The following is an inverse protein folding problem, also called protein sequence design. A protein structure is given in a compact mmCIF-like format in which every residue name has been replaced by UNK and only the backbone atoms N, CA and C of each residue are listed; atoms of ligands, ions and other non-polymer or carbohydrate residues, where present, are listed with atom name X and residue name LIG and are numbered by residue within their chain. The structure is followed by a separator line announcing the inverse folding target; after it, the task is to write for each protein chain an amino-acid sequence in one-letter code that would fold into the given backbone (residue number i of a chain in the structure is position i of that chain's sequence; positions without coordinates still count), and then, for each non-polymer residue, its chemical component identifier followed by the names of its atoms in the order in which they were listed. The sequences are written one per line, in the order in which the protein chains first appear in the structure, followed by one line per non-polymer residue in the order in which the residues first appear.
data_IF_664936174542
#
_entry.id   IF_664936174542
#
_cell.length_a   1.000
_cell.length_b   1.000
_cell.length_c   1.000
_cell.angle_alpha   90.00
_cell.angle_beta   90.00
_cell.angle_gamma   90.00
#
_symmetry.space_group_name_H-M   'P 1'
#
loop_
_entity.id
_entity.type
_entity.pdbx_description
1 polymer ?
#
# COMPACT_ATOMS: atom_id res chain seq x y z
N UNK A 1 -30.00 19.17 -26.11
CA UNK A 1 -28.23 19.22 -26.36
C UNK A 1 -27.79 18.66 -24.83
N UNK A 2 -27.44 17.19 -24.94
CA UNK A 2 -26.36 16.43 -23.91
C UNK A 2 -25.38 16.76 -23.85
N UNK A 3 -24.63 17.55 -23.03
CA UNK A 3 -23.35 18.20 -22.77
C UNK A 3 -22.46 16.65 -21.72
N UNK A 4 -22.29 15.95 -22.64
CA UNK A 4 -21.16 14.69 -22.08
C UNK A 4 -19.84 15.94 -21.51
N UNK A 5 -19.99 15.78 -20.07
CA UNK A 5 -19.09 16.92 -18.76
C UNK A 5 -17.97 15.78 -19.24
N UNK A 6 -16.94 15.58 -20.16
CA UNK A 6 -16.04 15.09 -19.93
C UNK A 6 -15.23 15.29 -18.64
N UNK A 7 -15.33 14.64 -17.33
CA UNK A 7 -14.27 15.05 -16.42
C UNK A 7 -13.48 14.02 -17.22
N UNK A 8 -12.01 14.91 -16.94
CA UNK A 8 -10.79 13.72 -16.51
C UNK A 8 -10.57 13.00 -15.51
N UNK A 9 -10.23 11.70 -16.07
CA UNK A 9 -10.07 10.48 -14.81
C UNK A 9 -9.36 11.16 -13.80
N UNK A 10 -8.31 12.09 -13.82
CA UNK A 10 -7.32 12.89 -13.12
C UNK A 10 -7.99 13.25 -12.20
N UNK A 11 -9.52 14.24 -12.04
CA UNK A 11 -10.31 15.06 -11.73
C UNK A 11 -11.31 13.75 -10.73
N UNK A 12 -11.16 12.33 -11.19
CA UNK A 12 -12.23 11.49 -10.10
C UNK A 12 -11.04 11.19 -9.49
N UNK A 13 -9.67 10.55 -9.75
CA UNK A 13 -8.98 10.85 -8.19
C UNK A 13 -8.91 11.27 -7.83
N UNK A 14 -8.90 12.74 -7.59
CA UNK A 14 -8.89 13.37 -6.73
C UNK A 14 -10.06 13.97 -6.03
N UNK A 15 -10.68 13.32 -5.89
CA UNK A 15 -12.18 13.28 -5.23
C UNK A 15 -12.34 11.38 -4.35
N UNK A 16 -11.63 10.72 -4.48
CA UNK A 16 -11.84 9.64 -4.10
C UNK A 16 -11.36 9.68 -2.69
N UNK A 17 -13.16 9.02 -2.31
CA UNK A 17 -13.25 8.72 -1.09
C UNK A 17 -12.30 7.13 -0.64
N UNK A 18 -11.87 7.10 0.60
CA UNK A 18 -11.54 6.12 1.07
C UNK A 18 -12.25 4.50 0.58
N UNK A 19 -13.63 4.74 0.84
CA UNK A 19 -14.22 3.59 0.78
C UNK A 19 -14.15 2.90 -1.17
N UNK A 20 -14.33 3.58 -1.82
CA UNK A 20 -13.64 3.67 -3.47
C UNK A 20 -12.39 3.38 -3.56
N UNK A 21 -11.23 4.04 -2.89
CA UNK A 21 -9.94 3.36 -3.07
C UNK A 21 -9.69 2.13 -3.27
N UNK A 22 -10.27 1.69 -1.51
CA UNK A 22 -10.68 -0.01 -1.37
C UNK A 22 -11.52 -0.46 -2.07
N UNK A 23 -12.43 -0.34 -3.03
CA UNK A 23 -13.17 -1.05 -3.92
C UNK A 23 -11.77 -0.84 -5.40
N UNK A 24 -11.55 0.03 -5.31
CA UNK A 24 -10.10 0.13 -6.72
C UNK A 24 -9.08 -0.86 -6.42
N UNK A 25 -8.36 -1.00 -5.31
CA UNK A 25 -7.34 -1.86 -5.00
C UNK A 25 -8.15 -3.46 -4.83
N UNK A 26 -9.04 -3.70 -4.31
CA UNK A 26 -9.59 -5.05 -4.66
C UNK A 26 -9.71 -5.36 -5.84
N UNK A 27 -10.50 -4.48 -7.28
CA UNK A 27 -10.46 -4.63 -8.08
C UNK A 27 -9.30 -5.09 -8.83
N UNK A 28 -8.09 -4.23 -8.68
CA UNK A 28 -6.76 -3.84 -9.68
C UNK A 28 -6.42 -5.71 -9.19
N UNK A 29 -6.24 -6.30 -7.62
CA UNK A 29 -5.71 -7.25 -7.49
C UNK A 29 -6.39 -8.38 -8.11
N UNK A 30 -7.84 -8.60 -7.72
CA UNK A 30 -8.81 -9.77 -8.64
C UNK A 30 -8.31 -9.44 -9.86
N UNK A 31 -8.43 -8.62 -10.98
CA UNK A 31 -8.44 -8.27 -12.01
C UNK A 31 -6.80 -9.09 -12.24
N UNK A 32 -5.81 -8.77 -11.68
CA UNK A 32 -4.42 -9.56 -11.48
C UNK A 32 -4.29 -10.79 -11.53
N UNK A 33 -5.30 -11.55 -10.67
CA UNK A 33 -5.28 -12.94 -10.40
C UNK A 33 -5.97 -13.44 -11.49
N UNK A 34 -7.14 -12.82 -12.47
CA UNK A 34 -8.21 -13.31 -13.21
C UNK A 34 -7.13 -13.80 -14.71
N UNK A 35 -6.36 -12.27 -14.52
CA UNK A 35 -5.15 -12.23 -15.56
C UNK A 35 -4.34 -13.29 -15.88
N UNK A 36 -3.30 -14.01 -14.46
CA UNK A 36 -2.87 -15.07 -14.24
C UNK A 36 -1.26 -14.43 -14.16
N UNK A 37 -1.39 -13.18 -14.41
CA UNK A 37 -0.13 -12.07 -14.04
C UNK A 37 0.67 -11.70 -12.51
N UNK A 38 -0.09 -12.21 -11.50
CA UNK A 38 -0.11 -12.65 -10.34
C UNK A 38 0.75 -13.29 -9.70
N UNK A 39 0.63 -14.29 -10.81
CA UNK A 39 1.74 -15.80 -10.41
C UNK A 39 3.24 -15.18 -11.03
N UNK A 40 3.25 -14.48 -12.29
CA UNK A 40 4.67 -14.42 -12.96
C UNK A 40 5.23 -13.20 -11.94
N UNK A 41 4.43 -12.21 -11.25
CA UNK A 41 4.66 -10.85 -10.60
C UNK A 41 5.42 -11.33 -9.23
N UNK A 42 4.15 -12.95 -8.90
CA UNK A 42 5.03 -13.83 -7.13
C UNK A 42 6.10 -13.74 -7.50
N UNK A 43 6.44 -15.10 -8.53
CA UNK A 43 7.71 -15.28 -8.97
C UNK A 43 9.36 -14.52 -9.04
N UNK A 44 8.92 -13.36 -9.82
CA UNK A 44 9.86 -12.28 -9.76
C UNK A 44 10.07 -11.68 -8.52
N UNK A 45 9.13 -11.62 -7.52
CA UNK A 45 9.43 -10.83 -6.18
C UNK A 45 9.88 -11.84 -5.11
N UNK A 46 9.44 -13.45 -5.41
CA UNK A 46 10.56 -14.14 -4.13
C UNK A 46 11.44 -14.48 -4.51
N UNK A 47 12.11 -14.30 -6.16
CA UNK A 47 13.61 -14.46 -6.64
C UNK A 47 14.45 -13.13 -6.37
N UNK A 48 13.49 -12.02 -6.25
CA UNK A 48 14.47 -10.92 -5.65
C UNK A 48 13.54 -10.46 -4.01
N UNK A 49 14.02 -10.80 -3.64
CA UNK A 49 13.68 -10.68 -1.98
C UNK A 49 13.53 -9.52 -1.51
N UNK A 50 14.48 -8.31 -1.45
CA UNK A 50 14.43 -6.76 -1.49
C UNK A 50 13.56 -6.02 -2.52
N UNK A 51 13.41 -7.02 -3.58
CA UNK A 51 12.37 -6.01 -4.49
C UNK A 51 11.40 -5.44 -4.09
N UNK A 52 10.34 -6.61 -2.95
CA UNK A 52 9.18 -6.12 -2.72
C UNK A 52 9.17 -4.96 -1.17
N UNK A 53 10.22 -5.21 -0.95
CA UNK A 53 10.60 -3.60 0.45
C UNK A 53 11.21 -2.41 -0.33
N UNK A 54 11.61 -2.33 -1.77
CA UNK A 54 12.41 -1.31 -1.99
C UNK A 54 10.83 -0.83 -3.25
N UNK A 55 10.00 -1.62 -3.64
CA UNK A 55 8.84 -1.33 -4.04
C UNK A 55 7.71 -0.83 -3.14
N UNK A 56 7.73 -0.94 -2.05
CA UNK A 56 6.91 -0.80 -0.64
C UNK A 56 7.27 0.46 -0.33
N UNK A 57 8.94 1.20 -0.22
CA UNK A 57 9.03 2.11 0.18
C UNK A 57 9.30 3.24 -1.03
N UNK A 58 9.12 2.63 -2.02
CA UNK A 58 8.81 3.90 -3.64
C UNK A 58 7.21 4.23 -3.60
N UNK A 59 6.77 3.53 -3.28
CA UNK A 59 5.53 3.76 -3.03
C UNK A 59 5.29 4.53 -2.08
N UNK A 60 5.02 4.53 -1.01
CA UNK A 60 5.56 5.21 0.35
C UNK A 60 6.01 6.55 0.30
N UNK A 61 7.49 6.92 -0.51
CA UNK A 61 8.05 7.92 -1.11
C UNK A 61 6.85 9.12 -2.19
N UNK A 62 6.06 8.01 -2.88
CA UNK A 62 5.47 8.69 -4.00
C UNK A 62 3.89 9.13 -3.39
N UNK A 63 3.77 8.35 -2.34
CA UNK A 63 2.29 8.39 -1.42
C UNK A 63 2.35 9.83 -0.77
N UNK A 64 3.66 9.67 -0.22
CA UNK A 64 4.26 11.61 0.63
C UNK A 64 4.31 12.44 -0.33
N UNK A 65 4.55 12.10 -1.01
CA UNK A 65 5.33 13.31 -2.13
C UNK A 65 3.96 14.04 -2.84
N UNK A 66 3.03 13.07 -2.86
CA UNK A 66 1.77 13.19 -3.86
C UNK A 66 0.72 14.06 -2.59
N UNK A 67 0.74 13.61 -1.37
CA UNK A 67 0.28 14.34 -0.32
C UNK A 67 -0.24 15.75 -0.40
N UNK A 68 -1.38 16.47 0.15
CA UNK A 68 -1.41 17.75 0.38
C UNK A 68 -0.35 18.26 1.76
N UNK A 69 -0.13 17.30 2.48
CA UNK A 69 0.69 17.31 4.16
C UNK A 69 2.27 17.08 3.63
N UNK A 70 3.35 17.91 2.73
CA UNK A 70 4.32 17.67 2.62
C UNK A 70 4.98 18.08 3.30
N UNK A 71 4.48 19.08 4.69
CA UNK A 71 5.30 19.68 5.70
C UNK A 71 4.99 17.96 6.89
N UNK A 72 5.86 17.32 7.25
CA UNK A 72 5.98 16.24 8.69
C UNK A 72 5.79 16.72 9.79
N UNK A 73 5.89 17.85 9.83
CA UNK A 73 5.43 18.83 11.41
C UNK A 73 3.99 18.64 11.54
N UNK A 74 2.89 19.12 10.40
CA UNK A 74 1.44 18.97 10.63
C UNK A 74 1.06 17.44 11.03
N UNK A 75 1.83 16.39 11.19
CA UNK A 75 0.96 15.13 11.52
C UNK A 75 1.21 15.14 12.87
N UNK A 76 -0.47 14.48 13.50
CA UNK A 76 -0.41 14.03 14.59
C UNK A 76 0.39 13.14 15.25
N UNK A 77 1.20 13.01 16.17
CA UNK A 77 1.91 12.14 16.55
C UNK A 77 1.57 10.80 16.39
N UNK A 78 0.45 10.45 16.58
CA UNK A 78 -0.21 9.10 16.34
C UNK A 78 -0.11 8.63 15.16
N UNK A 79 -0.45 9.22 13.77
CA UNK A 79 0.15 9.05 12.32
C UNK A 79 1.56 9.08 12.21
N UNK A 80 2.60 9.72 12.65
CA UNK A 80 3.82 9.60 12.86
C UNK A 80 4.22 7.84 13.35
N UNK A 81 3.51 7.52 14.68
CA UNK A 81 4.05 6.14 15.47
C UNK A 81 3.31 5.39 14.12
N UNK A 82 2.02 5.57 13.49
CA UNK A 82 1.55 4.43 12.44
C UNK A 82 2.57 4.30 11.45
N UNK A 83 2.73 4.87 10.79
CA UNK A 83 4.13 5.36 9.82
C UNK A 83 5.41 4.54 10.42
N UNK A 84 5.78 5.12 10.75
CA UNK A 84 6.99 4.61 11.51
C UNK A 84 6.99 3.05 12.34
N UNK A 85 6.08 2.27 12.51
CA UNK A 85 5.79 1.16 12.93
C UNK A 85 5.73 0.27 11.78
N UNK A 86 4.86 0.91 10.77
CA UNK A 86 4.64 0.11 9.61
C UNK A 86 5.77 -0.04 8.99
N UNK A 87 7.02 0.97 8.68
CA UNK A 87 8.15 1.03 8.07
C UNK A 87 8.93 -0.27 8.46
N UNK A 88 8.88 -0.23 9.96
CA UNK A 88 9.97 -1.06 10.92
C UNK A 88 9.23 -2.42 10.87
N UNK A 89 8.32 -2.47 11.06
CA UNK A 89 7.40 -3.82 10.64
C UNK A 89 8.03 -4.28 9.17
N UNK A 90 7.63 -3.91 8.26
CA UNK A 90 8.53 -4.01 6.47
C UNK A 90 9.59 -4.53 6.42
N UNK A 91 10.54 -3.96 7.00
CA UNK A 91 12.21 -3.90 7.08
C UNK A 91 12.36 -5.37 7.90
N UNK A 92 11.95 -5.19 9.21
CA UNK A 92 11.90 -6.51 10.09
C UNK A 92 11.82 -8.06 9.33
N UNK A 93 10.30 -7.50 8.60
CA UNK A 93 9.80 -8.83 8.05
C UNK A 93 10.79 -9.06 6.52
N UNK A 94 11.35 -8.27 6.06
CA UNK A 94 12.00 -8.65 4.83
C UNK A 94 13.81 -8.72 5.08
N UNK A 95 14.41 -8.28 6.27
CA UNK A 95 15.97 -8.62 7.09
C UNK A 95 15.53 -9.71 8.09
N UNK A 96 14.57 -10.24 9.17
CA UNK A 96 14.85 -11.05 9.90
C UNK A 96 14.16 -12.46 10.11
N UNK A 97 15.02 -13.17 9.87
CA UNK A 97 14.10 -14.40 9.30
C UNK A 97 13.52 -15.29 10.67
N UNK A 98 13.40 -14.48 11.47
CA UNK A 98 12.56 -14.93 12.72
C UNK A 98 10.97 -14.67 12.40
N UNK A 99 11.07 -13.34 11.80
CA UNK A 99 10.01 -12.34 11.52
C UNK A 99 9.12 -13.43 10.60
N UNK A 100 9.79 -13.71 8.81
CA UNK A 100 9.33 -14.11 8.32
C UNK A 100 8.92 -15.61 8.74
N UNK A 101 9.58 -16.66 9.74
CA UNK A 101 8.92 -17.45 9.99
C UNK A 101 7.75 -17.21 11.39
N UNK A 102 7.37 -16.27 11.72
CA UNK A 102 6.60 -16.12 12.96
C UNK A 102 5.38 -15.65 11.99
N UNK A 103 5.82 -14.60 11.19
CA UNK A 103 3.95 -14.45 9.63
C UNK A 103 3.56 -15.18 8.75
N UNK A 104 4.74 -16.52 8.69
CA UNK A 104 4.68 -17.67 7.81
C UNK A 104 3.46 -18.84 8.68
N UNK A 105 3.94 -18.75 10.30
CA UNK A 105 3.37 -20.12 11.09
C UNK A 105 1.87 -19.35 11.65
N UNK A 106 1.85 -17.76 11.39
CA UNK A 106 0.51 -17.21 11.98
C UNK A 106 -0.40 -16.79 10.91
N UNK A 107 -0.41 -16.96 9.59
CA UNK A 107 -0.55 -16.76 8.73
C UNK A 107 -2.10 -17.88 8.48
N UNK A 108 -3.21 -16.79 8.00
CA UNK A 108 -3.38 -15.90 7.05
C UNK A 108 -3.37 -14.43 7.99
N UNK A 109 -3.38 -15.03 9.34
CA UNK A 109 -4.34 -13.63 10.21
C UNK A 109 -3.20 -12.71 10.48
N UNK A 110 -1.70 -12.69 10.16
CA UNK A 110 -0.21 -11.90 10.30
C UNK A 110 -0.57 -11.44 8.81
N UNK A 111 -0.25 -12.14 8.18
CA UNK A 111 -0.92 -11.23 6.42
C UNK A 111 -1.66 -10.40 6.08
N UNK A 112 -3.14 -10.67 7.13
CA UNK A 112 -4.18 -9.89 6.88
C UNK A 112 -3.70 -8.21 7.77
N UNK A 113 -3.22 -8.62 9.18
CA UNK A 113 -2.89 -7.38 9.18
C UNK A 113 -1.99 -6.36 9.16
N UNK A 114 -0.59 -7.12 8.59
CA UNK A 114 0.10 -5.90 7.92
C UNK A 114 -0.51 -5.70 7.07
N UNK A 115 -1.03 -6.38 6.22
CA UNK A 115 -1.73 -5.76 5.31
C UNK A 115 -2.91 -4.09 5.21
N UNK A 116 -3.39 -4.72 6.16
CA UNK A 116 -4.61 -3.39 6.97
C UNK A 116 -3.53 -2.59 7.30
N UNK A 117 -2.41 -2.77 8.22
CA UNK A 117 -1.48 -2.03 8.70
C UNK A 117 -0.82 -0.57 7.76
N UNK A 118 -0.35 -1.40 6.35
CA UNK A 118 -0.06 -0.93 5.60
C UNK A 118 -0.94 -0.37 4.71
N UNK A 119 -2.20 -0.37 4.58
CA UNK A 119 -3.17 0.44 4.14
C UNK A 119 -4.06 1.82 4.69
N UNK A 120 -3.71 1.39 6.47
CA UNK A 120 -4.26 2.66 7.00
C UNK A 120 -2.74 3.39 6.82
N UNK A 121 -1.07 3.05 6.58
CA UNK A 121 -0.58 4.17 6.73
C UNK A 121 -0.36 4.72 5.38
N UNK A 122 -0.53 3.91 4.16
CA UNK A 122 -0.90 5.23 2.87
C UNK A 122 -2.18 5.77 2.97
N UNK A 123 -3.13 5.53 3.65
CA UNK A 123 -4.22 6.47 4.01
C UNK A 123 -3.75 7.43 4.96
N UNK A 124 -2.87 7.36 5.79
CA UNK A 124 -2.55 8.61 6.91
C UNK A 124 -1.52 9.44 5.82
N UNK A 125 -0.60 8.61 4.94
CA UNK A 125 0.38 9.65 4.16
C UNK A 125 -0.57 10.30 3.11
N UNK A 126 -1.45 9.75 2.36
CA UNK A 126 -2.23 10.37 1.38
C UNK A 126 -2.89 11.64 1.66
N UNK A 127 -3.41 11.76 2.90
CA UNK A 127 -4.06 13.35 3.51
C UNK A 127 -3.11 14.25 3.13
#
# INVERSE_FOLDING_TARGET
MTRHRNRSAFQAYKQLDIGTALALMFFAVVGLVQTGLMLDIVDMLTQYKFLPLAGSFAAYAIVFASSGTRNPQHYHPLEWAIVSVTAVIMTAHATLAEVQTLVTNTSPWSSILIMGLMVVCGAVLGK
#
